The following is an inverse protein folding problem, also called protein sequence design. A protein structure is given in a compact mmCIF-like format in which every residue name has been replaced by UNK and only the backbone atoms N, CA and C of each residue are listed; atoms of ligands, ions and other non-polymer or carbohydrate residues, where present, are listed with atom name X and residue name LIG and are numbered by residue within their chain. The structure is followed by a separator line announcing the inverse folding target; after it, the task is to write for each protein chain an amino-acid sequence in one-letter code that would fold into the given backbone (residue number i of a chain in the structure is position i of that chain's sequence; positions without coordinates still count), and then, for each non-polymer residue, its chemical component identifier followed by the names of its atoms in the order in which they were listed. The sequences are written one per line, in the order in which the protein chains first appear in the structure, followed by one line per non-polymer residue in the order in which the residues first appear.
data_IF_987735626365
#
_entry.id   IF_987735626365
#
_cell.length_a   1.000
_cell.length_b   1.000
_cell.length_c   1.000
_cell.angle_alpha   90.00
_cell.angle_beta   90.00
_cell.angle_gamma   90.00
#
_symmetry.space_group_name_H-M   'P 1'
#
loop_
_entity.id
_entity.type
_entity.pdbx_description
1 polymer ?
#
# COMPACT_ATOMS: atom_id res chain seq x y z
N UNK A 1 76.90 -10.04 56.43
CA UNK A 1 77.08 -11.47 55.96
C UNK A 1 76.33 -10.59 54.46
N UNK A 2 77.12 -9.81 53.42
CA UNK A 2 76.72 -9.47 52.32
C UNK A 2 76.51 -10.62 50.73
N UNK A 3 76.22 -10.95 50.78
CA UNK A 3 76.02 -11.87 49.28
C UNK A 3 76.00 -10.57 48.40
N UNK A 4 77.07 -10.83 47.64
CA UNK A 4 77.48 -10.04 45.92
C UNK A 4 76.88 -11.05 44.80
N UNK A 5 76.71 -10.26 43.34
CA UNK A 5 76.11 -11.04 42.61
C UNK A 5 77.43 -11.66 42.36
N UNK A 6 76.96 -13.24 41.31
CA UNK A 6 77.81 -14.16 40.86
C UNK A 6 78.22 -13.28 39.19
N UNK A 7 79.45 -12.66 38.65
CA UNK A 7 79.46 -12.32 37.47
C UNK A 7 80.06 -14.20 36.74
N UNK A 8 79.62 -14.40 35.68
CA UNK A 8 80.01 -14.70 34.56
C UNK A 8 80.99 -14.69 33.65
N UNK A 9 81.85 -15.29 34.19
CA UNK A 9 83.38 -14.73 32.97
C UNK A 9 82.97 -15.64 31.48
N UNK A 10 82.92 -15.35 30.60
CA UNK A 10 82.82 -15.95 29.22
C UNK A 10 84.60 -15.66 28.84
N UNK A 11 85.26 -16.65 28.75
CA UNK A 11 86.34 -16.45 28.60
C UNK A 11 87.16 -17.08 27.38
N UNK A 12 85.95 -17.18 26.52
CA UNK A 12 86.79 -17.24 24.48
C UNK A 12 85.59 -16.47 23.62
N UNK A 13 86.30 -15.66 23.16
CA UNK A 13 86.01 -14.76 22.16
C UNK A 13 85.12 -14.91 20.74
N UNK A 14 85.28 -16.07 20.82
CA UNK A 14 84.67 -16.28 19.45
C UNK A 14 82.83 -17.48 19.20
N UNK A 15 82.56 -17.87 20.36
CA UNK A 15 81.07 -18.06 20.87
C UNK A 15 79.62 -17.03 21.56
N UNK A 16 80.71 -15.77 21.40
CA UNK A 16 79.15 -14.98 22.08
C UNK A 16 78.09 -14.58 20.71
N UNK A 17 77.41 -15.73 20.36
CA UNK A 17 76.13 -15.12 19.68
C UNK A 17 75.49 -14.24 20.37
N UNK A 18 75.10 -12.90 20.21
CA UNK A 18 74.43 -12.64 20.42
C UNK A 18 73.15 -12.97 20.61
N UNK A 19 72.44 -12.71 22.28
CA UNK A 19 71.03 -13.34 21.92
C UNK A 19 70.34 -12.82 21.04
N UNK A 20 69.59 -13.26 20.38
CA UNK A 20 68.47 -13.33 19.00
C UNK A 20 67.58 -12.13 19.17
N UNK A 21 67.63 -10.81 18.64
CA UNK A 21 67.24 -9.58 18.77
C UNK A 21 65.65 -9.93 19.40
N UNK A 22 65.12 -9.52 20.32
CA UNK A 22 64.22 -9.80 20.55
C UNK A 22 62.83 -9.47 19.71
N UNK A 23 62.61 -10.97 19.50
CA UNK A 23 61.01 -11.41 18.22
C UNK A 23 60.60 -9.57 18.43
N UNK A 24 60.33 -9.15 17.12
CA UNK A 24 59.77 -7.31 17.00
C UNK A 24 58.82 -7.62 17.79
N UNK A 25 58.05 -6.91 18.70
CA UNK A 25 57.00 -7.04 19.59
C UNK A 25 55.80 -7.20 18.35
N UNK A 26 54.72 -7.95 18.14
CA UNK A 26 53.93 -8.10 17.12
C UNK A 26 53.32 -6.52 16.77
N UNK A 27 53.41 -5.77 15.44
CA UNK A 27 52.73 -4.88 15.87
C UNK A 27 51.29 -4.82 15.93
N UNK A 28 51.02 -3.86 16.61
CA UNK A 28 49.39 -3.81 17.29
C UNK A 28 48.71 -3.62 16.20
N UNK A 29 47.87 -4.94 16.26
CA UNK A 29 47.07 -5.01 15.23
C UNK A 29 46.05 -3.78 14.93
N UNK A 30 45.49 -3.27 13.64
CA UNK A 30 45.35 -1.91 13.59
C UNK A 30 43.42 -2.22 14.07
N UNK A 31 43.04 -0.92 14.26
CA UNK A 31 41.47 -0.94 14.58
C UNK A 31 40.89 -0.95 13.64
N UNK A 32 39.73 -2.39 13.86
CA UNK A 32 39.07 -3.15 12.69
C UNK A 32 37.72 -3.40 13.48
N UNK A 33 36.63 -2.53 12.83
CA UNK A 33 35.06 -2.53 13.37
C UNK A 33 34.39 -3.39 12.55
N UNK A 34 33.74 -4.19 13.13
CA UNK A 34 32.38 -4.93 11.83
C UNK A 34 31.27 -4.63 12.57
N UNK A 35 30.56 -4.85 11.67
CA UNK A 35 29.05 -4.63 11.78
C UNK A 35 27.85 -6.10 11.53
N UNK A 36 27.27 -6.36 12.08
CA UNK A 36 26.29 -7.60 11.60
C UNK A 36 24.91 -7.64 12.09
N UNK A 37 23.93 -7.78 11.45
CA UNK A 37 22.52 -7.52 11.91
C UNK A 37 23.07 -9.45 12.61
N UNK A 38 21.54 -8.88 13.70
CA UNK A 38 20.98 -9.83 15.00
C UNK A 38 20.32 -10.71 14.27
N UNK A 39 19.46 -11.80 14.07
CA UNK A 39 18.28 -12.29 14.02
C UNK A 39 17.05 -11.49 13.90
N UNK A 40 16.71 -10.71 13.17
CA UNK A 40 15.43 -10.10 12.43
C UNK A 40 14.22 -10.53 13.18
N UNK A 41 13.37 -10.28 14.35
CA UNK A 41 12.03 -11.22 14.41
C UNK A 41 11.65 -11.11 13.65
N UNK A 42 11.29 -10.04 12.62
CA UNK A 42 10.24 -8.98 11.68
C UNK A 42 10.54 -8.76 10.60
N UNK A 43 10.15 -9.45 9.46
CA UNK A 43 10.69 -9.17 8.03
C UNK A 43 9.27 -8.68 6.99
N UNK A 44 8.08 -8.60 7.43
CA UNK A 44 7.17 -8.44 6.91
C UNK A 44 6.42 -6.98 7.62
N UNK A 45 6.43 -6.20 6.83
CA UNK A 45 5.42 -4.24 7.50
C UNK A 45 4.64 -4.49 6.73
N UNK A 46 4.17 -3.63 7.61
CA UNK A 46 2.24 -3.03 6.61
C UNK A 46 3.11 -1.78 6.41
N UNK A 47 3.05 -1.05 4.96
CA UNK A 47 3.21 0.54 4.63
C UNK A 47 3.25 1.31 5.58
N UNK A 48 3.90 2.42 5.76
CA UNK A 48 4.45 3.07 6.75
C UNK A 48 4.62 3.26 8.30
N UNK A 49 5.14 1.28 8.38
CA UNK A 49 5.24 0.16 9.52
C UNK A 49 6.63 0.88 10.06
N UNK A 50 7.06 1.23 11.99
CA UNK A 50 8.32 1.37 12.10
C UNK A 50 9.11 0.09 12.13
N UNK A 51 10.10 -0.57 11.59
CA UNK A 51 10.94 -1.52 12.03
C UNK A 51 11.89 -1.43 12.83
N UNK A 52 12.09 -2.12 13.96
CA UNK A 52 13.15 -2.32 14.88
C UNK A 52 13.71 -3.43 14.17
N UNK A 53 15.51 -3.34 14.51
CA UNK A 53 16.47 -4.33 14.22
C UNK A 53 17.67 -4.37 15.62
N UNK A 54 18.36 -5.08 15.65
CA UNK A 54 18.97 -4.61 16.79
C UNK A 54 20.79 -5.30 15.43
N UNK A 55 21.59 -4.18 15.99
CA UNK A 55 23.19 -4.33 15.07
C UNK A 55 23.76 -4.75 16.26
N UNK A 56 25.04 -5.81 15.95
CA UNK A 56 26.30 -5.80 16.66
C UNK A 56 27.25 -5.09 16.02
N UNK A 57 27.80 -4.62 16.80
CA UNK A 57 29.41 -4.39 16.43
C UNK A 57 30.34 -4.35 17.38
N UNK A 58 31.33 -4.90 16.58
CA UNK A 58 32.37 -5.77 17.29
C UNK A 58 33.74 -4.88 16.90
N UNK A 59 34.94 -4.91 17.88
CA UNK A 59 35.75 -4.81 17.27
C UNK A 59 37.07 -6.14 17.47
N UNK A 60 37.34 -6.41 15.84
CA UNK A 60 37.96 -7.44 15.44
C UNK A 60 39.77 -7.21 15.81
N UNK A 61 39.94 -5.98 15.97
CA UNK A 61 40.82 -5.35 15.74
C UNK A 61 42.23 -5.18 17.01
N UNK A 62 43.05 -5.23 16.81
CA UNK A 62 44.05 -4.65 18.13
C UNK A 62 44.09 -3.56 19.20
N UNK A 63 43.54 -2.44 18.19
CA UNK A 63 43.57 -1.47 19.39
C UNK A 63 41.84 -0.68 19.33
N UNK A 64 41.83 0.16 20.30
CA UNK A 64 40.73 0.56 21.10
C UNK A 64 40.52 1.40 20.48
N UNK A 65 38.79 1.11 20.24
CA UNK A 65 37.86 2.33 18.81
C UNK A 65 37.42 3.74 20.03
N UNK A 66 37.97 4.78 19.42
CA UNK A 66 37.09 5.93 19.88
C UNK A 66 35.30 5.51 19.94
N UNK A 67 34.89 6.13 20.63
CA UNK A 67 33.06 6.62 20.14
C UNK A 67 32.87 6.71 18.95
N UNK A 68 32.02 6.30 18.08
CA UNK A 68 31.91 5.89 16.69
C UNK A 68 30.58 6.37 16.14
N UNK A 69 29.70 6.09 15.39
CA UNK A 69 28.15 5.66 14.46
C UNK A 69 27.87 4.60 14.31
N UNK A 70 26.93 4.38 14.14
CA UNK A 70 26.16 3.59 13.13
C UNK A 70 25.28 3.91 12.51
N UNK A 71 25.12 3.71 11.40
CA UNK A 71 24.07 4.26 10.31
C UNK A 71 23.74 2.84 9.82
N UNK A 72 22.33 3.55 9.28
CA UNK A 72 21.27 2.86 8.84
C UNK A 72 20.64 3.08 6.97
N UNK A 73 20.60 2.16 6.13
CA UNK A 73 20.50 2.34 4.77
C UNK A 73 19.37 1.42 4.69
N UNK A 74 18.06 1.72 4.37
CA UNK A 74 16.97 0.99 4.36
C UNK A 74 16.95 1.01 3.08
N UNK A 75 16.99 1.41 1.70
CA UNK A 75 17.41 1.68 0.40
C UNK A 75 18.38 1.25 -0.96
N UNK A 76 19.45 1.42 0.69
CA UNK A 76 20.79 1.06 -0.38
C UNK A 76 21.63 1.91 -1.47
N UNK A 77 21.25 3.04 -0.84
CA UNK A 77 22.25 4.31 -1.50
C UNK A 77 23.97 3.46 -1.67
N UNK A 78 24.32 4.86 -2.65
CA UNK A 78 25.72 4.49 -2.37
C UNK A 78 26.45 4.90 -1.12
N UNK A 79 27.86 4.15 -1.18
CA UNK A 79 28.35 3.98 0.14
C UNK A 79 29.39 5.44 0.43
N UNK A 80 28.77 6.19 1.74
CA UNK A 80 30.29 6.74 2.15
C UNK A 80 31.49 6.75 1.83
N UNK A 81 32.14 6.84 1.09
CA UNK A 81 33.45 7.10 0.83
C UNK A 81 34.33 7.93 1.85
N UNK A 82 35.04 7.43 3.03
CA UNK A 82 35.86 8.33 3.98
C UNK A 82 37.45 8.54 3.18
N UNK A 83 37.99 9.51 2.25
CA UNK A 83 38.95 10.25 2.85
C UNK A 83 38.80 11.78 3.33
N UNK A 84 39.59 12.41 4.68
CA UNK A 84 40.07 13.08 4.57
C UNK A 84 39.13 14.45 5.06
N UNK A 85 37.96 13.97 5.62
CA UNK A 85 37.06 15.02 6.04
C UNK A 85 35.97 14.48 6.65
N UNK A 86 34.71 14.33 7.91
CA UNK A 86 33.46 14.24 8.01
C UNK A 86 32.65 14.20 7.05
N UNK A 87 32.25 13.24 6.53
CA UNK A 87 31.04 12.92 5.73
C UNK A 87 30.05 13.07 6.76
N UNK A 88 28.94 13.21 6.47
CA UNK A 88 27.82 13.12 7.49
C UNK A 88 26.90 11.95 6.57
N UNK A 89 26.96 10.69 8.01
CA UNK A 89 25.82 9.91 7.32
C UNK A 89 24.80 10.44 6.31
N UNK A 90 24.91 9.55 4.32
CA UNK A 90 23.43 10.09 4.02
C UNK A 90 22.21 9.95 4.89
N UNK A 91 21.10 10.79 4.38
CA UNK A 91 19.70 11.22 5.11
C UNK A 91 19.23 10.01 5.79
N UNK A 92 19.45 9.28 6.95
CA UNK A 92 19.21 8.35 7.85
C UNK A 92 19.36 8.86 9.29
N UNK A 93 18.57 7.21 9.97
CA UNK A 93 19.56 7.81 11.40
C UNK A 93 20.37 7.56 11.71
N UNK A 94 21.22 7.78 12.61
CA UNK A 94 22.12 7.29 13.44
C UNK A 94 22.08 7.38 14.45
N UNK A 95 23.07 6.18 15.20
CA UNK A 95 22.71 5.81 16.51
C UNK A 95 24.61 6.44 17.15
N UNK A 96 24.78 6.18 18.24
CA UNK A 96 26.54 6.54 19.03
C UNK A 96 26.50 5.29 19.63
N UNK A 97 27.50 4.71 19.38
CA UNK A 97 28.24 3.41 19.85
C UNK A 97 29.60 4.40 20.66
N UNK A 98 29.44 3.61 21.96
CA UNK A 98 30.85 3.80 22.91
C UNK A 98 32.19 3.19 22.70
N UNK A 99 33.24 3.96 22.77
CA UNK A 99 34.43 3.10 22.77
C UNK A 99 34.05 1.59 23.31
N UNK A 100 35.14 0.77 21.90
CA UNK A 100 35.12 -0.08 22.12
C UNK A 100 36.35 -1.24 22.66
N UNK A 101 36.51 -1.71 23.58
CA UNK A 101 38.15 -2.83 23.63
C UNK A 101 38.24 -3.57 22.48
N UNK A 102 39.29 -4.15 22.27
CA UNK A 102 40.13 -5.32 21.30
C UNK A 102 38.95 -6.25 21.81
N UNK A 103 38.22 -6.91 20.63
CA UNK A 103 37.14 -8.04 21.21
C UNK A 103 35.99 -7.96 21.76
N UNK A 104 35.80 -6.94 22.28
CA UNK A 104 35.23 -6.28 22.97
C UNK A 104 33.31 -6.19 21.72
N UNK A 105 32.29 -6.26 21.82
CA UNK A 105 31.36 -6.26 21.18
C UNK A 105 30.25 -5.38 21.88
N UNK A 106 29.63 -4.99 20.97
CA UNK A 106 28.04 -3.94 21.77
C UNK A 106 26.67 -4.36 20.70
N UNK A 107 25.23 -4.41 21.03
CA UNK A 107 24.22 -4.72 20.43
C UNK A 107 23.88 -3.06 20.32
N UNK A 108 23.56 -2.78 19.26
CA UNK A 108 22.66 -1.14 18.92
C UNK A 108 21.14 -2.09 18.30
N UNK A 109 19.96 -1.02 19.46
CA UNK A 109 18.91 -1.05 18.73
C UNK A 109 18.34 -0.27 17.60
N UNK A 110 18.00 -0.17 16.41
CA UNK A 110 18.05 0.40 15.94
C UNK A 110 16.55 0.19 15.46
N UNK A 111 15.34 2.02 14.94
CA UNK A 111 14.48 1.52 14.35
C UNK A 111 14.47 2.76 13.13
N UNK A 112 13.43 2.22 12.01
CA UNK A 112 12.96 3.10 11.06
C UNK A 112 12.11 3.03 10.43
N UNK A 113 11.59 3.73 9.96
CA UNK A 113 9.90 4.15 9.12
C UNK A 113 10.31 2.90 7.48
N UNK A 114 9.79 1.79 7.15
CA UNK A 114 9.82 0.83 6.13
C UNK A 114 9.13 1.47 4.59
N UNK A 115 8.85 2.66 4.87
CA UNK A 115 8.32 3.64 3.78
C UNK A 115 6.77 2.73 3.28
N UNK A 116 5.99 3.99 2.30
CA UNK A 116 4.84 3.34 2.16
C UNK A 116 4.77 2.36 0.85
N UNK A 117 6.12 2.30 0.01
CA UNK A 117 6.11 1.04 -1.36
C UNK A 117 6.17 0.07 -1.12
N UNK A 118 4.69 -0.98 -1.70
CA UNK A 118 5.54 -2.56 -1.59
C UNK A 118 6.10 -2.71 -1.99
N UNK A 119 7.26 -3.98 -1.69
CA UNK A 119 7.98 -4.29 -2.29
C UNK A 119 8.96 -5.68 -1.48
N UNK A 120 9.93 -5.90 -2.25
CA UNK A 120 11.13 -6.50 -1.38
C UNK A 120 12.40 -5.75 -1.33
N UNK A 121 13.16 -5.38 0.06
CA UNK A 121 14.00 -4.28 0.01
C UNK A 121 15.11 -5.05 0.59
N UNK A 122 16.16 -4.56 0.72
CA UNK A 122 17.52 -4.90 1.74
C UNK A 122 17.85 -3.73 2.58
N UNK A 123 17.70 -3.74 3.66
CA UNK A 123 18.52 -2.89 4.97
C UNK A 123 19.82 -3.57 4.89
N UNK A 124 21.25 -2.03 5.28
CA UNK A 124 22.72 -2.24 5.49
C UNK A 124 22.26 -1.71 6.49
N UNK A 125 23.48 -2.00 7.70
CA UNK A 125 24.27 -1.13 8.66
C UNK A 125 25.55 -1.07 8.60
N UNK A 126 25.80 0.58 8.88
CA UNK A 126 26.99 0.50 8.53
C UNK A 126 27.66 0.91 9.55
N UNK A 127 28.76 0.59 10.76
CA UNK A 127 29.81 1.22 11.76
C UNK A 127 30.49 2.53 10.78
N UNK A 128 30.54 3.54 11.04
CA UNK A 128 31.88 4.74 10.51
C UNK A 128 32.77 5.02 11.90
N UNK A 129 33.46 4.13 11.81
CA UNK A 129 34.83 4.86 13.07
C UNK A 129 35.45 6.22 12.58
N UNK A 130 35.30 6.92 14.09
CA UNK A 130 35.99 8.53 14.25
C UNK A 130 36.85 8.30 13.39
N UNK A 131 36.60 9.36 12.44
CA UNK A 131 37.64 10.05 11.12
C UNK A 131 39.11 9.92 11.51
N UNK A 132 39.45 9.76 13.10
CA UNK A 132 40.57 10.28 13.60
C UNK A 132 41.57 8.65 13.83
N UNK A 133 40.52 7.36 13.26
CA UNK A 133 41.47 6.23 13.60
C UNK A 133 40.98 6.01 12.12
N UNK A 134 42.41 5.32 11.22
CA UNK A 134 42.31 4.50 10.41
C UNK A 134 41.55 2.93 10.80
N UNK A 135 40.91 2.57 9.59
CA UNK A 135 39.80 1.10 10.05
C UNK A 135 40.76 0.01 9.06
N UNK A 136 41.38 -0.66 9.64
CA UNK A 136 41.81 -2.10 8.56
C UNK A 136 41.34 -2.81 7.57
N UNK A 137 39.87 -2.57 7.45
CA UNK A 137 39.64 -3.66 6.74
C UNK A 137 38.12 -3.07 6.58
N UNK A 138 37.83 -1.63 5.75
CA UNK A 138 36.16 -1.04 5.70
C UNK A 138 35.11 -1.71 5.26
N UNK A 139 35.37 -3.32 4.62
CA UNK A 139 34.33 -3.96 3.80
C UNK A 139 33.75 -4.34 5.35
N UNK A 140 34.18 -5.03 6.30
CA UNK A 140 33.63 -5.63 7.38
C UNK A 140 32.63 -4.76 7.96
N UNK A 141 32.72 -3.52 7.76
CA UNK A 141 32.30 -2.56 8.45
C UNK A 141 30.73 -2.45 7.78
N UNK A 142 30.17 -2.90 6.84
CA UNK A 142 28.73 -2.93 6.06
C UNK A 142 28.87 -4.48 6.58
N UNK A 143 26.90 -4.16 6.99
CA UNK A 143 26.44 -5.52 7.35
C UNK A 143 25.64 -6.30 6.17
N UNK A 144 25.70 -7.82 6.52
CA UNK A 144 25.30 -8.69 5.40
C UNK A 144 24.50 -8.39 4.70
N UNK A 145 23.40 -7.14 4.82
CA UNK A 145 22.51 -6.72 4.48
C UNK A 145 21.61 -7.76 5.04
N UNK A 146 20.08 -7.02 5.49
CA UNK A 146 18.70 -7.88 5.75
C UNK A 146 17.79 -7.64 4.60
N UNK A 147 16.85 -8.60 4.31
CA UNK A 147 15.70 -8.04 3.08
C UNK A 147 14.49 -8.12 4.36
N UNK A 148 13.59 -7.45 3.71
CA UNK A 148 12.45 -7.09 4.36
C UNK A 148 11.05 -6.97 3.54
N UNK A 149 9.97 -7.38 3.56
CA UNK A 149 8.92 -6.92 2.27
C UNK A 149 7.86 -6.22 3.41
N UNK A 150 7.59 -5.08 2.38
CA UNK A 150 6.55 -4.56 2.38
C UNK A 150 5.64 -4.46 1.90
N UNK A 151 3.83 -4.84 2.80
CA UNK A 151 2.92 -5.11 1.97
C UNK A 151 1.76 -3.75 2.07
N UNK A 152 1.35 -3.85 1.03
CA UNK A 152 0.17 -2.47 1.26
C UNK A 152 -1.04 -3.66 1.35
N UNK A 153 -1.96 -3.51 2.57
CA UNK A 153 -3.16 -3.80 2.44
C UNK A 153 -4.07 -2.35 2.64
N UNK A 154 -5.14 -2.69 2.08
CA UNK A 154 -6.11 -1.71 2.05
C UNK A 154 -7.38 -2.14 2.16
N UNK A 155 -8.64 -1.31 2.38
CA UNK A 155 -9.95 -1.56 2.78
C UNK A 155 -10.84 0.00 2.06
N UNK A 156 -12.10 -0.42 2.24
CA UNK A 156 -13.00 0.47 1.68
C UNK A 156 -13.55 0.78 2.62
N UNK A 157 -14.34 2.18 2.52
CA UNK A 157 -15.64 2.54 3.48
C UNK A 157 -16.81 3.20 2.86
N UNK A 158 -18.05 2.55 3.29
CA UNK A 158 -18.47 3.19 2.73
C UNK A 158 -19.98 3.98 3.70
N UNK A 159 -20.00 5.23 3.10
CA UNK A 159 -20.66 6.24 3.83
C UNK A 159 -22.67 6.36 3.34
N UNK A 160 -23.50 6.32 4.71
CA UNK A 160 -24.51 6.38 4.19
C UNK A 160 -25.16 5.17 3.42
N UNK A 161 -24.65 4.20 3.41
CA UNK A 161 -24.79 3.05 1.83
C UNK A 161 -24.54 1.82 3.42
N UNK A 162 -25.11 0.30 2.23
CA UNK A 162 -24.98 -0.93 2.57
C UNK A 162 -24.41 -1.55 1.67
N UNK A 163 -23.86 -2.76 2.32
CA UNK A 163 -22.63 -3.37 2.11
C UNK A 163 -23.17 -5.17 1.86
N UNK A 164 -23.35 -5.29 0.68
CA UNK A 164 -23.68 -6.92 0.46
C UNK A 164 -23.29 -7.84 -0.73
N UNK A 165 -22.77 -9.02 -0.01
CA UNK A 165 -22.80 -10.24 -1.04
C UNK A 165 -23.05 -11.50 -1.36
N UNK A 166 -23.49 -12.73 -1.87
CA UNK A 166 -24.18 -13.32 -1.49
C UNK A 166 -22.95 -14.40 -0.78
N UNK A 167 -22.02 -14.61 -1.66
CA UNK A 167 -20.50 -15.30 -1.12
C UNK A 167 -20.19 -14.05 -0.37
N UNK A 168 -18.80 -14.02 -0.12
CA UNK A 168 -17.85 -13.89 0.72
C UNK A 168 -17.21 -11.78 0.65
N UNK A 169 -17.34 -11.27 1.93
CA UNK A 169 -16.89 -9.89 1.81
C UNK A 169 -15.26 -9.85 2.73
N UNK A 170 -14.80 -9.76 2.28
CA UNK A 170 -13.21 -9.68 3.07
C UNK A 170 -12.38 -8.26 1.82
N UNK A 171 -11.58 -7.36 2.85
CA UNK A 171 -10.42 -6.66 3.07
C UNK A 171 -9.06 -7.26 3.26
N UNK A 172 -8.24 -6.59 2.47
CA UNK A 172 -6.95 -7.05 3.47
C UNK A 172 -6.15 -6.07 4.50
N UNK A 173 -6.71 -5.33 4.93
CA UNK A 173 -6.91 -4.27 6.10
C UNK A 173 -7.90 -4.51 6.93
N UNK A 174 -7.91 -4.19 8.24
CA UNK A 174 -8.87 -3.60 8.93
C UNK A 174 -8.99 -1.98 9.07
N UNK A 175 -9.68 -1.86 9.40
CA UNK A 175 -9.71 -0.42 9.12
C UNK A 175 -9.50 0.14 10.43
N UNK A 176 -8.61 1.63 10.50
CA UNK A 176 -8.27 2.17 12.29
C UNK A 176 -10.03 2.27 13.23
N UNK A 177 -9.80 2.43 14.41
CA UNK A 177 -10.36 2.37 15.31
C UNK A 177 -11.66 3.85 14.52
N UNK A 178 -12.91 3.56 15.26
CA UNK A 178 -13.71 4.50 14.70
C UNK A 178 -14.12 4.38 13.42
N UNK A 179 -13.11 3.66 12.61
CA UNK A 179 -13.87 3.63 10.67
C UNK A 179 -14.58 1.86 10.82
N UNK A 180 -15.59 2.19 9.76
CA UNK A 180 -16.06 0.64 9.52
C UNK A 180 -16.25 0.80 7.75
N UNK A 181 -16.57 -0.60 7.18
CA UNK A 181 -16.68 -0.88 6.27
C UNK A 181 -18.09 -0.32 5.96
N UNK A 182 -19.00 -0.15 6.95
CA UNK A 182 -19.88 0.16 6.51
C UNK A 182 -20.52 0.23 8.01
N UNK A 183 -21.35 1.43 7.91
CA UNK A 183 -22.35 2.02 9.20
C UNK A 183 -23.54 1.70 8.97
N UNK A 184 -24.25 0.97 8.18
CA UNK A 184 -25.54 0.62 8.08
C UNK A 184 -25.65 -0.85 8.10
N UNK A 185 -26.02 -1.94 7.18
CA UNK A 185 -26.28 -3.39 7.16
C UNK A 185 -25.41 -3.58 6.30
N UNK A 186 -24.63 -4.81 6.62
CA UNK A 186 -23.87 -5.43 5.97
C UNK A 186 -23.99 -7.23 6.00
N UNK A 187 -24.36 -7.47 5.07
CA UNK A 187 -25.11 -9.00 4.73
C UNK A 187 -23.81 -9.89 3.75
N UNK A 188 -23.40 -11.00 4.09
CA UNK A 188 -22.62 -11.89 3.38
C UNK A 188 -22.57 -13.61 4.16
N UNK A 189 -21.79 -14.28 3.65
CA UNK A 189 -21.63 -15.63 3.95
C UNK A 189 -20.38 -16.33 3.07
N UNK A 190 -19.14 -15.67 3.53
CA UNK A 190 -18.85 -15.18 4.77
C UNK A 190 -18.42 -14.04 4.70
N UNK A 191 -18.46 -13.00 5.73
CA UNK A 191 -17.65 -11.63 6.63
C UNK A 191 -16.49 -12.28 7.01
N UNK A 192 -15.47 -11.66 6.44
CA UNK A 192 -14.17 -12.05 7.00
C UNK A 192 -13.62 -11.32 7.99
N UNK A 193 -13.21 -11.75 8.87
CA UNK A 193 -12.92 -11.16 10.52
C UNK A 193 -11.64 -9.80 10.06
N UNK A 194 -11.48 -9.71 9.25
CA UNK A 194 -10.81 -7.95 8.83
C UNK A 194 -11.76 -6.93 8.38
N UNK A 195 -12.56 -7.70 8.27
CA UNK A 195 -14.01 -6.42 8.27
C UNK A 195 -14.39 -6.39 9.23
N UNK A 196 -14.76 -4.96 9.16
CA UNK A 196 -15.26 -4.04 10.58
C UNK A 196 -16.71 -3.24 10.17
N UNK A 197 -17.69 -3.52 11.16
CA UNK A 197 -19.15 -2.97 10.94
C UNK A 197 -19.39 -2.13 11.90
N UNK A 198 -19.59 -1.13 11.91
CA UNK A 198 -20.18 -0.23 13.16
C UNK A 198 -20.95 -0.96 14.06
N UNK A 199 -20.85 -0.65 15.22
CA UNK A 199 -21.51 -1.23 16.48
C UNK A 199 -23.04 -1.11 16.46
N UNK A 200 -23.28 0.11 16.03
CA UNK A 200 -24.72 -0.10 16.17
C UNK A 200 -25.65 -0.16 14.58
N UNK A 201 -24.10 -0.64 13.75
CA UNK A 201 -25.01 -1.19 12.13
C UNK A 201 -25.35 -2.68 12.29
N UNK A 202 -26.24 -2.69 11.42
CA UNK A 202 -27.24 -4.19 11.31
C UNK A 202 -25.88 -5.25 10.18
N UNK A 203 -25.67 -6.55 10.70
CA UNK A 203 -25.27 -7.46 9.94
C UNK A 203 -25.25 -8.76 10.06
N UNK A 204 -25.13 -9.32 9.35
CA UNK A 204 -25.33 -11.23 8.96
C UNK A 204 -23.83 -11.65 8.55
N UNK A 205 -23.31 -12.83 8.82
CA UNK A 205 -22.53 -13.75 8.29
C UNK A 205 -22.90 -14.61 7.97
N UNK A 206 -24.35 -15.05 7.57
CA UNK A 206 -24.82 -16.12 7.30
C UNK A 206 -25.80 -15.79 6.05
N UNK A 207 -25.95 -14.76 5.23
CA UNK A 207 -26.94 -14.69 4.24
C UNK A 207 -26.50 -15.21 3.45
N UNK A 208 -28.21 -15.90 3.11
CA UNK A 208 -27.89 -16.80 1.65
C UNK A 208 -28.89 -16.61 0.46
N UNK A 209 -29.98 -15.62 0.95
CA UNK A 209 -30.69 -15.16 -0.05
C UNK A 209 -30.15 -13.92 -1.33
N UNK A 210 -30.77 -14.08 -2.40
CA UNK A 210 -29.79 -13.04 -3.47
C UNK A 210 -30.07 -11.49 -2.79
N UNK A 211 -29.25 -11.01 -2.85
CA UNK A 211 -29.64 -9.52 -2.70
C UNK A 211 -30.54 -8.48 -3.60
N UNK A 212 -29.78 -9.44 -5.31
CA UNK A 212 -30.64 -8.68 -6.42
C UNK A 212 -31.69 -10.01 -7.20
N UNK A 213 -32.75 -9.23 -7.56
CA UNK A 213 -33.45 -10.19 -8.15
C UNK A 213 -32.71 -11.45 -9.25
N UNK A 214 -33.05 -12.55 -9.26
CA UNK A 214 -32.62 -13.73 -10.38
C UNK A 214 -32.59 -13.25 -11.41
N UNK A 215 -31.40 -13.43 -11.96
CA UNK A 215 -31.23 -12.48 -13.52
C UNK A 215 -29.99 -11.98 -13.07
N UNK A 216 -30.09 -11.15 -12.18
CA UNK A 216 -29.09 -9.88 -11.82
C UNK A 216 -29.63 -8.92 -12.18
N UNK A 217 -29.10 -7.45 -11.45
CA UNK A 217 -29.41 -6.39 -11.59
C UNK A 217 -29.86 -5.72 -12.94
N UNK A 218 -28.62 -5.95 -13.83
CA UNK A 218 -28.67 -5.63 -15.18
C UNK A 218 -30.21 -6.47 -16.23
N UNK A 219 -30.39 -7.43 -15.88
CA UNK A 219 -31.28 -8.44 -16.50
C UNK A 219 -32.88 -7.66 -16.19
N UNK A 220 -32.75 -7.47 -14.87
CA UNK A 220 -33.59 -6.97 -14.29
C UNK A 220 -34.55 -5.40 -14.94
N UNK A 221 -33.33 -4.63 -15.01
CA UNK A 221 -33.35 -3.25 -15.73
C UNK A 221 -33.47 -3.69 -17.06
N UNK A 222 -32.48 -4.59 -17.58
CA UNK A 222 -33.19 -4.15 -19.65
C UNK A 222 -34.18 -4.59 -20.00
N UNK A 223 -34.78 -5.64 -18.80
CA UNK A 223 -35.99 -6.17 -18.97
C UNK A 223 -36.81 -5.13 -19.74
N UNK A 224 -36.94 -4.34 -18.50
CA UNK A 224 -38.32 -3.00 -18.36
C UNK A 224 -37.43 -1.59 -19.51
N UNK A 225 -36.38 -1.29 -19.22
CA UNK A 225 -35.90 -0.22 -19.73
C UNK A 225 -35.15 0.13 -21.13
N UNK A 226 -34.74 -1.31 -21.44
CA UNK A 226 -33.58 -1.24 -22.72
C UNK A 226 -34.28 -1.60 -24.35
N UNK A 227 -35.03 -1.70 -23.89
CA UNK A 227 -36.09 -0.98 -25.20
C UNK A 227 -36.37 0.19 -25.54
N UNK A 228 -36.87 1.31 -24.37
CA UNK A 228 -36.89 2.51 -24.49
C UNK A 228 -36.10 3.57 -24.70
N UNK A 229 -34.66 2.80 -24.06
CA UNK A 229 -33.06 3.04 -24.37
C UNK A 229 -32.37 3.19 -25.80
N UNK A 230 -32.78 1.87 -26.71
CA UNK A 230 -32.63 1.51 -27.86
C UNK A 230 -32.98 2.73 -28.71
N UNK A 231 -34.18 3.23 -28.63
CA UNK A 231 -34.42 4.13 -29.00
C UNK A 231 -33.73 5.40 -29.31
N UNK A 232 -32.92 5.76 -28.25
CA UNK A 232 -31.74 6.57 -28.19
C UNK A 232 -30.42 6.10 -28.35
N UNK A 233 -29.71 5.81 -29.73
CA UNK A 233 -29.05 5.05 -29.52
C UNK A 233 -27.75 6.22 -29.38
N UNK A 234 -26.69 5.95 -29.16
CA UNK A 234 -25.34 6.57 -29.14
C UNK A 234 -24.49 6.42 -30.39
N UNK A 235 -23.74 7.63 -31.19
CA UNK A 235 -22.60 7.19 -32.25
C UNK A 235 -22.08 6.40 -31.24
N UNK A 236 -20.97 5.56 -32.53
CA UNK A 236 -19.77 4.60 -32.41
C UNK A 236 -18.82 5.33 -32.91
N UNK A 237 -17.66 5.71 -32.02
CA UNK A 237 -16.02 6.14 -33.16
C UNK A 237 -15.20 5.18 -32.73
N UNK A 238 -14.49 4.90 -33.89
CA UNK A 238 -14.01 3.82 -32.91
C UNK A 238 -13.67 3.00 -32.53
N UNK A 239 -15.12 1.95 -32.63
CA UNK A 239 -15.40 0.31 -31.72
C UNK A 239 -15.80 0.94 -30.59
N UNK A 240 -16.07 1.87 -30.01
CA UNK A 240 -16.29 2.75 -28.98
C UNK A 240 -17.73 3.90 -28.71
N UNK A 241 -18.84 3.43 -27.85
CA UNK A 241 -19.77 4.58 -27.75
C UNK A 241 -18.81 5.90 -26.46
N UNK A 242 -19.11 6.79 -27.17
CA UNK A 242 -18.55 8.09 -26.19
C UNK A 242 -19.30 8.27 -25.39
N UNK A 243 -18.90 8.50 -23.70
CA UNK A 243 -20.24 9.10 -23.21
C UNK A 243 -19.91 10.51 -23.02
N UNK A 244 -20.71 11.47 -23.70
CA UNK A 244 -20.19 13.12 -24.08
C UNK A 244 -19.76 13.84 -22.52
N UNK A 245 -19.56 14.77 -23.03
CA UNK A 245 -19.52 16.10 -21.67
C UNK A 245 -20.89 16.70 -22.26
N UNK A 246 -21.22 17.19 -21.70
CA UNK A 246 -22.82 18.07 -21.09
C UNK A 246 -23.81 17.42 -21.40
N UNK A 247 -25.00 18.22 -21.29
CA UNK A 247 -26.33 17.78 -21.21
C UNK A 247 -26.63 16.53 -22.08
N UNK A 248 -26.88 15.36 -20.95
CA UNK A 248 -27.27 14.14 -21.34
C UNK A 248 -28.26 13.54 -20.04
N UNK A 249 -29.26 13.56 -20.78
CA UNK A 249 -30.73 13.48 -20.02
C UNK A 249 -31.49 12.47 -20.84
N UNK A 250 -32.22 11.25 -19.99
CA UNK A 250 -33.20 10.15 -20.44
C UNK A 250 -32.08 9.12 -20.64
N UNK A 251 -32.92 8.02 -21.25
CA UNK A 251 -32.07 6.59 -21.54
C UNK A 251 -31.78 7.16 -22.95
N UNK A 252 -30.52 6.28 -22.40
CA UNK A 252 -29.39 6.29 -23.44
C UNK A 252 -28.75 4.86 -23.71
N UNK A 253 -28.75 4.35 -25.25
CA UNK A 253 -28.12 2.96 -25.03
C UNK A 253 -26.84 2.98 -26.57
N UNK A 254 -25.75 2.28 -25.64
CA UNK A 254 -24.54 1.93 -26.79
C UNK A 254 -24.82 0.58 -26.83
N UNK A 255 -24.62 0.28 -28.40
CA UNK A 255 -24.71 -1.16 -28.43
C UNK A 255 -22.75 -1.64 -28.57
N UNK A 256 -22.09 -0.89 -28.62
CA UNK A 256 -21.03 -1.76 -28.15
C UNK A 256 -20.49 -1.15 -26.78
N UNK A 257 -18.63 -1.10 -26.36
CA UNK A 257 -18.25 -0.97 -25.57
C UNK A 257 -18.60 0.81 -24.84
N UNK A 258 -19.19 0.61 -24.08
CA UNK A 258 -18.70 2.58 -23.29
C UNK A 258 -17.45 3.16 -22.83
N UNK A 259 -17.14 4.13 -23.39
CA UNK A 259 -15.48 4.80 -22.90
C UNK A 259 -16.44 6.12 -22.12
N UNK A 260 -15.89 6.15 -21.20
CA UNK A 260 -15.74 7.77 -20.66
C UNK A 260 -14.06 8.53 -20.16
N UNK A 261 -13.90 9.45 -21.16
CA UNK A 261 -12.30 9.61 -21.90
C UNK A 261 -12.82 11.25 -21.35
N UNK A 262 -13.61 11.90 -21.53
CA UNK A 262 -13.80 13.18 -21.78
C UNK A 262 -13.28 14.62 -20.76
N UNK A 263 -13.12 13.84 -19.45
CA UNK A 263 -13.13 14.08 -18.34
C UNK A 263 -14.06 15.25 -17.41
N UNK A 264 -15.21 15.58 -18.22
CA UNK A 264 -15.95 16.48 -18.21
C UNK A 264 -17.51 15.49 -17.93
N UNK A 265 -17.83 15.62 -16.56
CA UNK A 265 -18.99 14.53 -16.64
C UNK A 265 -20.62 15.37 -17.66
N UNK A 266 -21.16 14.05 -18.01
CA UNK A 266 -22.50 14.69 -18.46
C UNK A 266 -23.28 15.62 -17.28
N UNK A 267 -24.24 16.59 -18.01
CA UNK A 267 -24.74 17.06 -17.15
C UNK A 267 -26.63 16.53 -17.09
N UNK A 268 -27.69 16.84 -16.36
CA UNK A 268 -28.96 16.37 -16.34
C UNK A 268 -28.57 14.81 -15.53
N UNK A 269 -30.02 14.12 -15.73
CA UNK A 269 -30.55 13.11 -15.17
C UNK A 269 -30.42 12.14 -16.17
N UNK A 270 -29.37 10.97 -17.01
CA UNK A 270 -29.41 10.01 -17.44
C UNK A 270 -29.09 8.49 -17.12
N UNK A 271 -29.49 7.54 -17.88
CA UNK A 271 -29.73 6.26 -17.78
C UNK A 271 -28.61 5.41 -18.96
N UNK A 272 -27.28 5.10 -18.89
CA UNK A 272 -26.86 4.01 -20.28
C UNK A 272 -26.97 2.67 -19.78
N UNK A 273 -27.59 2.36 -20.73
CA UNK A 273 -27.48 1.10 -21.61
C UNK A 273 -26.33 0.71 -22.09
N UNK A 274 -25.45 -0.19 -21.58
CA UNK A 274 -24.50 -0.56 -23.01
C UNK A 274 -24.24 -2.29 -22.85
N UNK A 275 -23.99 -2.81 -24.00
CA UNK A 275 -23.96 -4.13 -24.52
C UNK A 275 -22.93 -4.71 -24.32
N UNK A 276 -21.44 -4.05 -24.36
CA UNK A 276 -20.25 -4.29 -23.89
C UNK A 276 -19.92 -3.60 -22.43
N UNK A 277 -18.29 -3.69 -22.49
CA UNK A 277 -17.95 -2.96 -21.15
C UNK A 277 -18.25 -1.68 -21.24
N UNK A 278 -17.69 -1.47 -19.80
CA UNK A 278 -17.60 -0.16 -19.35
C UNK A 278 -16.07 0.04 -19.10
N UNK A 279 -15.22 1.67 -20.05
CA UNK A 279 -14.41 1.82 -18.92
C UNK A 279 -14.05 3.21 -18.86
N UNK A 280 -14.05 3.81 -17.98
CA UNK A 280 -13.64 5.23 -16.84
C UNK A 280 -12.36 5.05 -16.87
N UNK A 281 -11.88 6.13 -17.85
CA UNK A 281 -10.69 6.75 -18.10
C UNK A 281 -10.00 7.90 -17.31
N UNK A 282 -11.56 8.99 -17.33
CA UNK A 282 -11.11 10.24 -16.49
C UNK A 282 -11.89 10.37 -15.32
N UNK A 283 -11.79 11.36 -14.25
CA UNK A 283 -12.32 11.69 -13.14
C UNK A 283 -14.42 12.11 -13.77
N UNK A 284 -15.05 11.24 -13.25
CA UNK A 284 -16.11 11.50 -13.47
C UNK A 284 -16.77 11.99 -12.52
N UNK A 285 -17.19 13.79 -12.32
CA UNK A 285 -17.66 14.84 -11.06
C UNK A 285 -18.80 15.00 -11.57
N UNK A 286 -20.10 14.57 -11.03
CA UNK A 286 -21.24 15.24 -11.24
C UNK A 286 -21.61 16.95 -10.85
N UNK A 287 -22.34 17.76 -10.77
CA UNK A 287 -22.67 18.64 -10.09
C UNK A 287 -23.87 17.93 -8.63
N UNK A 288 -24.25 18.48 -7.97
CA UNK A 288 -25.24 18.45 -6.80
C UNK A 288 -26.70 17.89 -7.30
N UNK A 289 -27.00 18.85 -8.75
CA UNK A 289 -28.30 18.57 -9.25
C UNK A 289 -28.13 17.44 -10.74
N UNK A 290 -27.14 16.66 -11.22
CA UNK A 290 -26.69 16.01 -12.14
C UNK A 290 -26.84 14.35 -11.40
N UNK A 291 -27.42 13.52 -12.14
CA UNK A 291 -27.40 11.99 -11.78
C UNK A 291 -26.83 10.87 -13.17
N UNK A 292 -26.19 10.04 -13.04
CA UNK A 292 -25.78 8.88 -13.68
C UNK A 292 -26.24 7.73 -13.41
N UNK A 293 -26.66 6.57 -14.38
CA UNK A 293 -26.74 5.14 -13.98
C UNK A 293 -26.38 5.19 -15.24
N UNK A 294 -24.75 3.53 -14.98
CA UNK A 294 -24.69 2.65 -16.25
C UNK A 294 -25.12 1.66 -15.53
N UNK A 295 -25.72 0.92 -16.40
CA UNK A 295 -26.09 -0.55 -16.66
C UNK A 295 -25.78 -1.27 -17.71
N UNK A 296 -24.89 -1.90 -17.40
CA UNK A 296 -23.57 -2.36 -18.18
C UNK A 296 -23.80 -3.83 -18.24
N UNK A 297 -24.11 -4.72 -19.37
CA UNK A 297 -24.03 -6.17 -20.16
C UNK A 297 -22.55 -6.34 -19.47
N UNK A 298 -21.38 -5.99 -19.76
CA UNK A 298 -20.04 -6.60 -19.39
C UNK A 298 -19.50 -6.47 -18.42
N UNK A 299 -17.88 -6.11 -18.41
CA UNK A 299 -17.39 -5.67 -17.02
C UNK A 299 -17.36 -3.98 -16.45
N UNK A 300 -17.14 -3.48 -16.01
CA UNK A 300 -17.22 -2.31 -15.59
C UNK A 300 -15.67 -1.75 -15.18
N UNK A 301 -14.51 -1.25 -15.57
CA UNK A 301 -13.59 -0.92 -15.19
C UNK A 301 -13.44 0.66 -14.94
N UNK A 302 -12.71 1.03 -14.14
CA UNK A 302 -11.84 2.42 -13.62
C UNK A 302 -10.23 2.04 -13.69
N UNK A 303 -10.09 3.04 -14.42
CA UNK A 303 -8.83 3.68 -14.72
C UNK A 303 -8.21 3.48 -13.36
N UNK A 304 -6.80 2.95 -12.81
CA UNK A 304 -5.62 3.43 -11.93
C UNK A 304 -5.43 4.97 -11.52
N UNK A 305 -5.56 5.98 -12.22
CA UNK A 305 -6.15 7.51 -12.18
C UNK A 305 -6.82 7.73 -12.12
N UNK A 306 -8.17 7.05 -11.97
CA UNK A 306 -9.48 7.96 -11.68
C UNK A 306 -9.05 8.18 -10.29
N UNK A 307 -9.72 9.03 -9.83
CA UNK A 307 -9.53 9.56 -8.28
C UNK A 307 -10.95 9.67 -7.81
N UNK A 308 -11.80 10.34 -9.32
CA UNK A 308 -13.43 10.17 -8.24
C UNK A 308 -14.72 9.47 -9.39
N UNK A 309 -15.16 8.80 -8.68
CA UNK A 309 -16.16 8.02 -10.10
C UNK A 309 -17.72 8.43 -9.80
N UNK A 310 -18.73 9.30 -10.02
CA UNK A 310 -19.44 10.08 -9.20
C UNK A 310 -20.70 9.15 -10.04
N UNK A 311 -21.85 8.06 -9.84
CA UNK A 311 -22.60 7.39 -10.15
C UNK A 311 -23.15 6.09 -10.31
N UNK A 312 -24.19 5.58 -10.05
CA UNK A 312 -24.77 4.26 -10.07
C UNK A 312 -24.05 3.47 -11.03
N UNK A 313 -23.59 2.39 -10.56
CA UNK A 313 -22.54 1.52 -11.55
C UNK A 313 -23.44 0.27 -11.61
N UNK A 314 -24.26 -0.50 -12.36
CA UNK A 314 -24.49 -1.71 -11.86
C UNK A 314 -23.71 -2.50 -13.46
N UNK A 315 -23.53 -3.84 -13.72
CA UNK A 315 -23.16 -4.30 -14.20
C UNK A 315 -23.15 -5.94 -14.01
N UNK A 316 -23.97 -6.80 -15.09
CA UNK A 316 -23.99 -8.21 -15.06
C UNK A 316 -22.61 -8.63 -14.71
N UNK A 317 -21.49 -8.31 -15.23
CA UNK A 317 -20.12 -8.77 -15.03
C UNK A 317 -19.31 -8.42 -13.67
N UNK A 318 -17.61 -8.21 -13.54
CA UNK A 318 -17.54 -7.43 -12.77
C UNK A 318 -17.30 -5.79 -12.52
N UNK A 319 -16.93 -5.73 -11.37
CA UNK A 319 -16.39 -4.13 -11.29
C UNK A 319 -15.17 -4.13 -10.69
N UNK A 320 -14.18 -3.33 -11.11
CA UNK A 320 -12.76 -3.20 -10.66
C UNK A 320 -12.25 -1.70 -11.04
N UNK A 321 -12.19 -1.50 -9.59
CA UNK A 321 -11.36 0.16 -9.54
C UNK A 321 -10.06 0.49 -10.14
N UNK A 322 -9.06 -0.44 -10.62
CA UNK A 322 -8.49 -0.56 -11.28
C UNK A 322 -7.86 -1.10 -12.16
N UNK A 323 -7.30 -0.60 -13.05
CA UNK A 323 -6.91 -1.71 -14.78
C UNK A 323 -5.59 -2.69 -14.46
N UNK A 324 -4.70 -2.44 -13.44
CA UNK A 324 -3.68 -3.27 -13.05
C UNK A 324 -3.33 -4.26 -12.16
N UNK A 325 -3.23 -5.81 -12.13
CA UNK A 325 -3.90 -6.58 -11.23
C UNK A 325 -2.73 -6.98 -9.89
N UNK A 326 -0.96 -5.91 -10.35
CA UNK A 326 -0.15 -6.51 -9.48
C UNK A 326 0.37 -5.52 -8.81
N UNK A 327 0.42 -4.01 -8.92
CA UNK A 327 1.10 -2.93 -7.79
C UNK A 327 0.24 -1.43 -8.24
N UNK A 328 -1.25 -1.90 -7.69
CA UNK A 328 -1.49 -0.08 -7.58
C UNK A 328 -1.64 0.09 -6.40
N UNK A 329 -0.79 1.22 -6.75
CA UNK A 329 -0.61 2.28 -5.79
C UNK A 329 -1.08 3.36 -6.60
N UNK A 330 -2.04 4.21 -5.81
CA UNK A 330 -3.26 5.49 -6.30
C UNK A 330 -3.07 6.36 -5.13
N UNK A 331 -3.70 7.75 -5.43
CA UNK A 331 -4.66 8.30 -4.91
C UNK A 331 -6.22 7.44 -4.54
N UNK A 332 -6.61 7.93 -3.34
CA UNK A 332 -7.69 7.56 -3.06
C UNK A 332 -9.22 7.87 -3.54
N UNK A 333 -10.17 6.84 -4.18
CA UNK A 333 -11.09 6.67 -5.26
C UNK A 333 -12.39 7.17 -4.06
N UNK A 334 -12.93 8.71 -4.77
CA UNK A 334 -13.66 8.71 -4.09
C UNK A 334 -15.12 8.73 -5.00
N UNK A 335 -16.25 7.94 -4.65
CA UNK A 335 -17.50 7.45 -5.68
C UNK A 335 -18.82 8.15 -4.48
N UNK A 336 -19.27 8.81 -5.50
CA UNK A 336 -20.80 8.96 -5.18
C UNK A 336 -21.62 8.79 -5.35
N UNK A 337 -22.51 7.57 -4.89
CA UNK A 337 -23.34 6.53 -5.71
C UNK A 337 -23.43 5.29 -5.23
N UNK A 338 -22.67 4.07 -6.34
CA UNK A 338 -23.27 3.13 -5.57
C UNK A 338 -22.69 1.92 -6.55
N UNK A 339 -21.96 0.14 -6.22
CA UNK A 339 -22.29 -0.29 -7.26
C UNK A 339 -22.70 -1.60 -6.66
N UNK A 340 -23.35 -2.29 -7.88
CA UNK A 340 -23.93 -3.31 -7.68
C UNK A 340 -23.23 -4.20 -9.19
N UNK A 341 -22.94 -5.35 -8.59
CA UNK A 341 -22.18 -6.43 -9.99
C UNK A 341 -21.62 -7.99 -9.22
N UNK A 342 -21.24 -8.54 -10.26
CA UNK A 342 -21.54 -9.84 -10.18
C UNK A 342 -20.05 -10.19 -9.13
N UNK A 343 -19.47 -9.66 -9.62
CA UNK A 343 -18.13 -9.49 -8.58
C UNK A 343 -17.53 -8.02 -7.98
N UNK A 344 -17.38 -7.64 -6.80
CA UNK A 344 -16.23 -6.21 -7.06
C UNK A 344 -15.17 -6.37 -6.27
N UNK A 345 -14.32 -5.90 -7.10
CA UNK A 345 -12.78 -6.32 -6.82
C UNK A 345 -12.26 -4.55 -6.68
N UNK A 346 -11.91 -4.53 -5.38
CA UNK A 346 -11.58 -2.87 -5.28
C UNK A 346 -9.77 -3.12 -5.05
N UNK A 347 -8.74 -3.27 -5.68
CA UNK A 347 -7.34 -3.53 -5.59
C UNK A 347 -6.55 -2.19 -5.51
N UNK A 348 -6.74 -1.61 -5.23
CA UNK A 348 -6.32 -0.10 -5.22
C UNK A 348 -5.56 -0.22 -3.39
N UNK A 349 -4.11 0.65 -3.69
CA UNK A 349 -3.16 0.40 -2.19
C UNK A 349 -2.97 2.14 -2.32
N UNK A 350 -3.16 2.57 -1.44
CA UNK A 350 -2.84 4.39 -1.32
C UNK A 350 -1.42 4.33 -1.09
N UNK A 351 -0.77 4.88 -1.89
CA UNK A 351 0.99 4.72 -2.13
C UNK A 351 1.19 5.63 -3.10
N UNK A 352 2.22 6.13 -3.69
CA UNK A 352 3.26 6.49 -4.78
C UNK A 352 3.09 7.85 -4.60
N UNK A 353 2.53 8.54 -6.05
CA UNK A 353 2.43 10.13 -5.85
C UNK A 353 0.80 10.49 -5.55
N UNK A 354 0.64 9.88 -4.59
CA UNK A 354 -0.99 10.21 -3.72
C UNK A 354 -0.92 11.69 -3.25
N UNK A 355 -1.98 12.17 -3.16
CA UNK A 355 -1.66 13.45 -2.66
C UNK A 355 -1.95 14.12 -1.10
N UNK A 356 -2.80 14.63 -0.73
CA UNK A 356 -2.67 14.45 1.10
C UNK A 356 -3.50 13.06 1.65
N UNK A 357 -3.79 12.10 1.02
CA UNK A 357 -4.46 10.61 1.42
C UNK A 357 -3.50 10.26 0.68
N UNK A 358 -2.74 9.12 1.52
CA UNK A 358 -1.53 8.32 0.99
C UNK A 358 -1.30 7.11 1.59
N UNK A 359 -2.17 7.07 2.59
CA UNK A 359 -1.56 5.78 3.78
C UNK A 359 -3.04 4.81 3.74
N UNK A 360 -3.36 3.75 3.58
CA UNK A 360 -4.25 2.81 3.92
C UNK A 360 -4.29 2.84 5.67
N UNK A 361 -3.41 3.02 6.59
CA UNK A 361 -3.46 2.44 7.77
C UNK A 361 -4.58 3.39 8.41
N UNK A 362 -4.84 5.17 7.61
CA UNK A 362 -5.84 5.75 8.53
C UNK A 362 -6.62 5.95 7.61
N UNK A 363 -6.68 5.85 6.11
CA UNK A 363 -7.50 6.51 5.14
C UNK A 363 -7.83 5.15 4.56
N UNK A 364 -9.56 4.85 3.61
CA UNK A 364 -9.46 3.61 2.53
C UNK A 364 -9.51 4.05 1.31
N UNK A 365 -8.47 2.75 0.72
CA UNK A 365 -8.37 3.50 -0.69
C UNK A 365 -9.81 3.10 -1.51
N UNK A 366 -11.14 3.38 -0.68
CA UNK A 366 -12.36 3.59 -1.78
C UNK A 366 -13.36 4.41 -0.89
N UNK A 367 -13.23 5.30 -0.94
CA UNK A 367 -14.68 5.82 -0.21
C UNK A 367 -16.21 6.11 -1.35
N UNK A 368 -17.51 5.21 -0.90
CA UNK A 368 -18.05 4.97 -1.54
C UNK A 368 -19.39 5.66 -0.67
N UNK A 369 -19.75 6.94 -1.19
CA UNK A 369 -20.55 7.72 -0.64
C UNK A 369 -22.16 7.65 -1.48
N UNK A 370 -22.67 7.23 -0.36
CA UNK A 370 -24.46 6.71 -1.03
C UNK A 370 -25.29 8.35 -0.86
N UNK A 371 -25.77 8.54 -1.94
CA UNK A 371 -26.50 9.98 -2.14
C UNK A 371 -28.18 9.89 -2.46
N UNK A 372 -29.27 10.10 -1.56
CA UNK A 372 -30.53 9.76 -1.75
C UNK A 372 -30.84 10.38 -3.19
N UNK A 373 -29.96 11.74 -3.76
CA UNK A 373 -30.44 12.24 -5.00
C UNK A 373 -31.24 10.74 -5.87
N UNK A 374 -29.99 9.69 -6.29
CA UNK A 374 -30.75 8.91 -6.96
C UNK A 374 -31.79 8.42 -6.86
N UNK A 375 -32.26 7.92 -6.06
CA UNK A 375 -33.35 7.39 -5.72
C UNK A 375 -34.44 8.58 -6.44
N UNK A 376 -34.37 9.57 -6.26
CA UNK A 376 -35.33 10.69 -6.18
C UNK A 376 -35.02 10.99 -7.61
N UNK A 377 -34.30 11.34 -8.32
CA UNK A 377 -33.70 12.46 -9.70
C UNK A 377 -34.12 11.37 -10.68
N UNK A 378 -34.11 10.00 -10.30
CA UNK A 378 -34.26 8.66 -11.31
C UNK A 378 -35.20 8.33 -11.71
N UNK A 379 -36.39 8.68 -10.41
CA UNK A 379 -37.87 7.89 -10.71
C UNK A 379 -38.25 8.09 -11.50
N UNK A 380 -38.26 9.58 -12.25
CA UNK A 380 -38.89 9.52 -13.77
C UNK A 380 -38.42 8.29 -15.19
N UNK A 381 -36.75 7.92 -14.57
CA UNK A 381 -36.60 7.43 -16.20
C UNK A 381 -36.30 5.58 -15.26
N UNK A 382 -36.48 5.53 -14.06
CA UNK A 382 -36.16 4.21 -13.38
C UNK A 382 -37.30 3.65 -12.51
N UNK A 383 -38.43 4.41 -12.69
CA UNK A 383 -39.79 4.42 -11.81
C UNK A 383 -40.20 3.75 -12.17
N UNK A 384 -41.12 2.39 -12.01
CA UNK A 384 -42.12 1.93 -12.49
C UNK A 384 -43.38 2.84 -12.19
N UNK A 385 -44.47 3.37 -12.53
CA UNK A 385 -45.89 3.51 -12.01
C UNK A 385 -46.71 2.40 -10.75
N UNK A 386 -46.57 2.75 -10.09
CA UNK A 386 -47.31 2.11 -8.99
C UNK A 386 -48.79 1.75 -9.55
N UNK A 387 -48.97 0.65 -9.81
CA UNK A 387 -50.43 -0.27 -10.23
C UNK A 387 -50.84 -0.24 -9.07
N UNK A 388 -51.57 0.27 -8.07
CA UNK A 388 -53.08 0.30 -7.56
C UNK A 388 -53.71 -0.37 -7.84
N UNK A 389 -53.99 -1.35 -7.51
CA UNK A 389 -55.03 -2.55 -7.96
C UNK A 389 -56.44 -1.99 -6.40
N UNK A 390 -57.59 -1.19 -7.61
CA UNK A 390 -58.33 -1.24 -6.34
C UNK A 390 -59.66 -2.03 -6.45
N UNK A 391 -59.98 -2.92 -6.24
CA UNK A 391 -61.41 -3.81 -6.22
C UNK A 391 -62.69 -2.88 -6.13
N UNK A 392 -63.43 -2.92 -7.03
CA UNK A 392 -64.94 -2.06 -6.77
C UNK A 392 -65.86 -3.10 -6.82
N UNK A 393 -66.37 -2.58 -6.10
CA UNK A 393 -67.70 -3.07 -6.21
C UNK A 393 -68.13 -3.73 -7.09
N UNK A 394 -69.17 -4.94 -7.16
CA UNK A 394 -70.11 -5.73 -8.96
C UNK A 394 -71.33 -4.46 -8.98
#
# INVERSE_FOLDING_TARGET
MVAGPGVNECSNDADCVPPPPPSPSPSPMPLDLKSEFLPWPKQFFSSNETAGATVRVTNVGGTKSAATTVGLWPTGAPLPVCPGSPQTPPAGQSYVVSELAPGASTDISISFNVGLTPGTFTAYAYVIPACNQPDASWPNNQSGGVTYTVSARAWFETIAGDVGAKSRVQVSQTPPAGRYQTSYLMAANPIDTSVAVDPGGWWTNSYTPLLIPAGGAYQYLADRFLAAAKKNPQPEVGGHCTIPAGVSTGLKYCAVNGRFQDGTAPKGSSVWFIDGNLLIEKNLQLAPEDTIVFVVKGDITLKTEVTRADGIYITNGNFRDTTDDATILGAQLIMRGGVVARTTTLNRKLGGACGAICNNVTDPAEQITFEPKYLVQLAPLLGSPSISWKEVAP
#
